data_IF_644873778007
#
_entry.id   IF_644873778007
#
_cell.length_a   1.000
_cell.length_b   1.000
_cell.length_c   1.000
_cell.angle_alpha   90.00
_cell.angle_beta   90.00
_cell.angle_gamma   90.00
#
_symmetry.space_group_name_H-M   'P 1'
#
loop_
_entity.id
_entity.type
_entity.pdbx_description
1 polymer ?
#
# COMPACT_ATOMS: atom_id res chain seq x y z
N UNK A 1 -20.39 -34.16 38.13
CA UNK A 1 -19.25 -33.89 36.72
C UNK A 1 -19.57 -32.68 36.24
N UNK A 2 -18.91 -31.64 36.50
CA UNK A 2 -19.56 -30.13 35.44
C UNK A 2 -18.82 -30.14 34.27
N UNK A 3 -19.58 -30.15 33.14
CA UNK A 3 -19.09 -29.79 32.19
C UNK A 3 -18.87 -28.50 31.63
N UNK A 4 -17.30 -28.30 32.04
CA UNK A 4 -16.67 -27.72 31.25
C UNK A 4 -17.24 -26.46 30.39
N UNK A 5 -18.13 -25.39 30.39
CA UNK A 5 -18.28 -24.16 29.03
C UNK A 5 -16.89 -24.20 28.19
N UNK A 6 -16.41 -24.37 27.37
CA UNK A 6 -15.54 -23.70 26.35
C UNK A 6 -15.78 -22.22 26.54
N UNK A 7 -14.67 -21.27 26.74
CA UNK A 7 -14.62 -19.74 26.23
C UNK A 7 -15.26 -19.67 24.73
N UNK A 8 -16.25 -19.10 24.51
CA UNK A 8 -16.29 -18.16 23.16
C UNK A 8 -14.87 -17.71 22.63
N UNK A 9 -14.82 -18.36 21.09
CA UNK A 9 -13.45 -17.86 20.07
C UNK A 9 -13.49 -16.99 20.31
N UNK A 10 -13.17 -16.05 20.98
CA UNK A 10 -12.68 -14.03 19.87
C UNK A 10 -12.34 -14.62 18.57
N UNK A 11 -13.70 -14.06 17.96
CA UNK A 11 -13.35 -13.34 16.63
C UNK A 11 -12.46 -12.24 16.41
N UNK A 12 -10.75 -12.55 15.82
CA UNK A 12 -10.03 -11.41 15.69
C UNK A 12 -11.05 -10.58 14.56
N UNK A 13 -10.77 -9.25 14.98
CA UNK A 13 -11.27 -8.20 14.02
C UNK A 13 -10.21 -8.63 12.91
N UNK A 14 -11.14 -8.77 11.28
CA UNK A 14 -10.58 -8.73 10.26
C UNK A 14 -9.46 -7.33 9.81
N UNK A 15 -8.42 -7.56 9.58
CA UNK A 15 -7.73 -6.13 9.66
C UNK A 15 -7.69 -6.24 8.15
N UNK A 16 -7.40 -4.29 8.05
CA UNK A 16 -7.49 -3.77 6.43
C UNK A 16 -6.24 -3.68 5.81
N UNK A 17 -5.93 -4.03 4.72
CA UNK A 17 -4.98 -3.19 3.59
C UNK A 17 -5.57 -1.81 3.65
N UNK A 18 -4.76 -1.17 3.10
CA UNK A 18 -4.58 0.32 2.35
C UNK A 18 -3.98 -0.30 1.38
N UNK A 19 -4.34 0.24 -0.01
CA UNK A 19 -3.52 0.95 -0.92
C UNK A 19 -3.94 1.70 -1.72
N UNK A 20 -2.81 2.78 -1.11
CA UNK A 20 -2.78 4.07 -1.91
C UNK A 20 -2.00 4.25 -3.67
N UNK A 21 -2.51 4.84 -4.34
CA UNK A 21 -1.86 5.03 -5.99
C UNK A 21 -1.89 6.61 -5.92
N UNK A 22 -0.94 6.82 -6.32
CA UNK A 22 -0.35 8.88 -6.43
C UNK A 22 -1.02 9.21 -7.81
N UNK A 23 -0.43 10.94 -8.40
CA UNK A 23 -0.52 10.95 -9.26
C UNK A 23 -0.24 10.28 -10.67
N UNK A 24 -1.35 10.49 -11.31
CA UNK A 24 -1.10 9.54 -12.96
C UNK A 24 -1.54 8.27 -13.19
N UNK A 25 -1.71 7.78 -11.87
CA UNK A 25 -1.72 6.17 -12.09
C UNK A 25 -2.93 6.01 -12.46
N UNK A 26 -4.16 6.63 -12.56
CA UNK A 26 -4.93 6.69 -13.19
C UNK A 26 -5.15 6.22 -14.49
N UNK A 27 -3.84 6.19 -15.10
CA UNK A 27 -3.68 6.41 -17.27
C UNK A 27 -3.06 5.01 -16.76
N UNK A 28 -2.80 4.34 -15.78
CA UNK A 28 -1.92 3.17 -16.36
C UNK A 28 -2.74 2.04 -17.22
N UNK A 29 -1.85 1.61 -18.00
CA UNK A 29 -2.62 1.17 -19.42
C UNK A 29 -2.91 1.87 -20.63
N UNK A 30 -2.62 2.91 -20.62
CA UNK A 30 -2.47 4.04 -21.54
C UNK A 30 -1.62 4.90 -21.85
N UNK A 31 -1.05 4.81 -20.77
CA UNK A 31 0.59 5.82 -20.37
C UNK A 31 1.53 5.09 -20.55
N UNK A 32 2.82 5.17 -21.12
CA UNK A 32 3.76 4.35 -21.24
C UNK A 32 4.15 3.04 -21.72
N UNK A 33 2.96 2.32 -22.21
CA UNK A 33 2.58 0.68 -22.31
C UNK A 33 3.93 0.01 -21.84
N UNK A 34 5.63 0.43 -22.59
CA UNK A 34 7.00 0.18 -22.43
C UNK A 34 7.24 -0.15 -21.02
N UNK A 35 6.77 1.22 -20.27
CA UNK A 35 7.72 1.25 -18.67
C UNK A 35 6.76 0.50 -18.01
N UNK A 36 5.21 0.31 -17.77
CA UNK A 36 4.03 0.41 -16.92
C UNK A 36 3.85 -0.91 -17.45
N UNK A 37 3.73 -1.27 -18.81
CA UNK A 37 2.67 -2.83 -19.06
C UNK A 37 1.49 -1.99 -19.61
N UNK A 38 0.50 -2.91 -20.22
CA UNK A 38 -0.78 -2.73 -20.54
C UNK A 38 -2.02 -3.03 -19.15
N UNK A 39 -1.50 -3.51 -18.44
CA UNK A 39 -2.60 -3.49 -17.18
C UNK A 39 -2.98 -2.18 -16.64
N UNK A 40 -4.53 -2.15 -16.63
CA UNK A 40 -5.38 -0.98 -15.84
C UNK A 40 -5.09 -0.76 -14.15
N UNK A 41 -5.58 0.37 -13.76
CA UNK A 41 -5.47 0.32 -12.55
C UNK A 41 -6.68 -0.34 -11.73
N UNK A 42 -7.73 -0.46 -12.68
CA UNK A 42 -8.73 -1.75 -12.76
C UNK A 42 -8.22 -3.17 -11.94
N UNK A 43 -7.64 -3.31 -13.27
CA UNK A 43 -6.33 -4.70 -13.03
C UNK A 43 -6.09 -4.85 -11.69
N UNK A 44 -4.62 -3.48 -11.84
CA UNK A 44 -4.34 -3.65 -10.04
C UNK A 44 -5.49 -3.82 -8.89
N UNK A 45 -6.38 -3.23 -9.05
CA UNK A 45 -7.40 -3.12 -7.48
C UNK A 45 -7.68 -4.58 -7.71
N UNK A 46 -7.80 -5.33 -8.53
CA UNK A 46 -8.54 -7.34 -8.66
C UNK A 46 -7.34 -8.02 -8.40
N UNK A 47 -5.75 -7.52 -8.88
CA UNK A 47 -4.39 -8.04 -8.19
C UNK A 47 -4.47 -7.93 -6.45
N UNK A 48 -4.93 -6.86 -6.13
CA UNK A 48 -4.88 -6.51 -4.92
C UNK A 48 -5.82 -6.86 -4.36
N UNK A 49 -7.26 -7.15 -4.24
CA UNK A 49 -8.40 -7.88 -3.72
C UNK A 49 -8.28 -9.52 -3.84
N UNK A 50 -7.21 -10.02 -4.82
CA UNK A 50 -7.28 -11.73 -4.51
C UNK A 50 -6.22 -11.78 -3.63
N UNK A 51 -4.80 -11.25 -3.39
CA UNK A 51 -3.91 -11.26 -2.60
C UNK A 51 -4.97 -11.18 -1.00
N UNK A 52 -5.78 -9.83 -0.85
CA UNK A 52 -6.25 -9.35 0.58
C UNK A 52 -6.87 -10.93 1.14
N UNK A 53 -7.58 -11.46 -0.28
CA UNK A 53 -8.33 -12.72 0.03
C UNK A 53 -8.00 -13.87 0.57
N UNK A 54 -6.66 -13.80 0.30
CA UNK A 54 -5.76 -15.39 0.29
C UNK A 54 -5.24 -15.11 1.80
N UNK A 55 -5.16 -14.16 2.50
CA UNK A 55 -5.09 -13.53 3.66
C UNK A 55 -6.19 -13.62 4.86
N UNK A 56 -7.25 -13.20 4.80
CA UNK A 56 -8.30 -12.87 4.93
C UNK A 56 -8.37 -11.21 5.25
N UNK A 57 -7.44 -10.15 4.70
CA UNK A 57 -7.65 -8.73 4.41
C UNK A 57 -9.24 -8.69 4.24
N UNK A 58 -9.44 -7.27 4.37
CA UNK A 58 -10.21 -6.31 3.91
C UNK A 58 -9.44 -5.20 3.14
N UNK A 59 -9.64 -4.80 1.79
CA UNK A 59 -9.26 -4.03 1.07
C UNK A 59 -9.59 -2.53 1.50
N UNK A 60 -8.69 -1.61 1.16
CA UNK A 60 -9.16 -0.18 1.00
C UNK A 60 -8.37 0.01 -0.10
N UNK A 61 -8.49 0.46 -1.68
CA UNK A 61 -8.03 1.01 -2.59
C UNK A 61 -8.51 2.27 -3.31
N UNK A 62 -6.93 3.37 -3.44
CA UNK A 62 -7.73 4.17 -3.62
C UNK A 62 -6.41 4.95 -4.34
N UNK A 63 -6.73 5.86 -5.18
CA UNK A 63 -5.90 6.58 -6.27
C UNK A 63 -6.54 8.50 -6.41
N UNK A 64 -5.55 9.11 -6.38
CA UNK A 64 -5.41 10.58 -6.39
C UNK A 64 -4.28 11.04 -6.95
N UNK A 65 -4.75 12.34 -7.64
CA UNK A 65 -3.60 13.46 -7.96
C UNK A 65 -3.77 14.22 -7.20
N UNK A 66 -4.01 14.63 -6.18
CA UNK A 66 -3.85 14.99 -5.04
C UNK A 66 -3.10 15.14 -3.99
N UNK A 67 -2.13 15.22 -3.23
CA UNK A 67 -1.29 15.21 -2.00
C UNK A 67 -1.99 14.96 -1.10
N UNK A 68 -3.00 16.40 -0.78
CA UNK A 68 -3.41 16.26 0.30
C UNK A 68 -4.99 15.07 0.99
N UNK A 69 -5.24 14.24 -0.85
CA UNK A 69 -6.19 13.26 -0.53
C UNK A 69 -5.51 12.37 -0.30
N UNK A 70 -4.03 11.80 -0.37
CA UNK A 70 -3.28 10.87 -0.24
C UNK A 70 -2.91 11.01 1.41
N UNK A 71 -2.14 12.30 2.29
CA UNK A 71 -2.47 12.57 3.47
C UNK A 71 -3.54 12.17 4.13
N UNK A 72 -5.08 12.30 3.84
CA UNK A 72 -6.01 12.70 4.58
C UNK A 72 -6.08 10.74 4.66
N UNK A 73 -6.00 10.28 3.75
CA UNK A 73 -6.21 8.35 3.64
C UNK A 73 -4.95 7.62 4.35
N UNK A 74 -4.06 8.24 4.56
CA UNK A 74 -2.78 8.05 5.47
C UNK A 74 -2.85 8.14 6.99
N UNK A 75 -3.94 9.61 6.86
CA UNK A 75 -4.38 9.20 8.40
C UNK A 75 -5.63 7.84 9.05
N UNK A 76 -6.36 8.13 8.07
CA UNK A 76 -7.32 7.34 7.92
C UNK A 76 -7.26 5.65 8.98
N UNK A 77 -5.90 5.35 7.86
CA UNK A 77 -4.98 3.72 8.26
C UNK A 77 -4.15 4.26 9.27
N UNK A 78 -3.62 5.92 9.68
CA UNK A 78 -3.51 5.68 10.86
C UNK A 78 -4.32 5.72 12.14
N UNK A 79 -5.75 5.74 12.34
CA UNK A 79 -6.85 5.71 13.08
C UNK A 79 -6.63 4.03 13.45
N UNK A 80 -7.01 3.32 12.23
CA UNK A 80 -7.06 1.68 12.22
C UNK A 80 -5.50 1.13 12.63
N UNK A 81 -4.28 1.96 12.47
CA UNK A 81 -3.54 1.20 13.18
C UNK A 81 -3.45 0.78 14.19
N UNK A 82 -4.02 2.51 15.17
CA UNK A 82 -4.07 2.38 16.59
C UNK A 82 -4.91 1.95 17.22
N UNK A 83 -5.75 1.17 16.63
CA UNK A 83 -7.25 0.34 16.64
C UNK A 83 -6.73 -0.92 16.64
N UNK A 84 -5.61 -1.23 16.03
CA UNK A 84 -5.23 -2.84 16.17
C UNK A 84 -5.96 -3.75 14.98
N UNK A 85 -6.51 -2.78 13.85
CA UNK A 85 -7.22 -3.06 12.57
C UNK A 85 -6.69 -2.96 11.23
N UNK A 86 -5.54 -2.65 11.14
CA UNK A 86 -4.56 -1.84 10.30
C UNK A 86 -3.65 -3.08 9.88
N UNK A 87 -3.60 -3.87 8.64
CA UNK A 87 -2.43 -5.20 8.66
C UNK A 87 -1.43 -4.03 7.36
N UNK A 88 -1.77 -2.89 7.08
CA UNK A 88 -0.32 -2.34 6.61
C UNK A 88 -1.33 -1.10 5.55
N UNK A 89 0.03 -0.38 4.64
CA UNK A 89 -0.32 0.55 4.01
C UNK A 89 1.23 0.12 2.57
N UNK A 90 0.05 0.30 1.55
CA UNK A 90 0.98 -0.16 0.34
C UNK A 90 0.68 1.29 -0.37
N UNK A 91 1.99 2.04 -0.80
CA UNK A 91 2.00 3.26 -1.45
C UNK A 91 2.70 3.22 -2.48
N UNK A 92 2.16 3.10 -4.12
CA UNK A 92 3.03 3.83 -5.18
C UNK A 92 2.33 5.58 -5.26
N UNK A 93 3.24 6.38 -4.86
CA UNK A 93 2.98 7.61 -4.59
C UNK A 93 3.59 7.92 -5.89
N UNK A 94 3.77 7.34 -6.43
CA UNK A 94 3.82 8.36 -8.19
C UNK A 94 5.12 9.06 -7.81
N UNK A 95 5.26 10.30 -8.58
CA UNK A 95 6.41 11.28 -8.92
C UNK A 95 6.37 11.53 -7.21
N UNK A 96 5.13 11.72 -6.62
CA UNK A 96 5.33 12.20 -5.16
C UNK A 96 6.31 11.64 -4.11
N UNK A 97 6.99 10.42 -4.40
CA UNK A 97 7.53 9.71 -3.51
C UNK A 97 8.88 10.71 -3.79
N UNK A 98 9.55 11.57 -4.64
CA UNK A 98 10.72 12.00 -5.50
C UNK A 98 10.63 13.73 -4.67
N UNK A 99 9.34 14.21 -4.03
CA UNK A 99 8.93 15.77 -3.79
C UNK A 99 7.73 15.74 -2.38
N UNK A 100 7.18 14.93 -2.00
CA UNK A 100 6.61 14.92 -0.87
C UNK A 100 7.36 14.59 0.55
N UNK A 101 7.69 15.32 1.14
CA UNK A 101 7.97 15.48 2.57
C UNK A 101 6.91 15.72 3.53
N UNK A 102 5.80 16.25 2.91
CA UNK A 102 4.69 15.79 3.71
C UNK A 102 3.70 14.54 3.97
N UNK A 103 3.83 13.69 2.92
CA UNK A 103 3.91 12.05 2.43
C UNK A 103 4.87 11.64 3.63
N UNK A 104 5.76 11.79 3.66
CA UNK A 104 7.10 11.13 4.85
C UNK A 104 6.52 11.66 5.77
N UNK A 105 6.10 13.06 6.35
CA UNK A 105 5.93 12.91 8.06
C UNK A 105 4.69 12.59 8.10
N UNK A 106 3.46 12.43 7.01
CA UNK A 106 2.40 11.51 7.47
C UNK A 106 2.26 10.04 7.67
N UNK A 107 3.68 9.93 6.91
CA UNK A 107 3.68 8.06 7.36
C UNK A 107 4.26 8.14 8.85
N UNK A 108 4.92 9.03 8.80
CA UNK A 108 6.43 8.94 10.47
C UNK A 108 5.07 9.53 11.80
N UNK A 109 4.27 10.52 11.26
CA UNK A 109 3.08 10.76 12.00
C UNK A 109 2.32 10.05 12.93
N UNK A 110 1.61 9.27 11.76
CA UNK A 110 0.34 7.99 12.07
C UNK A 110 1.54 6.71 12.50
N UNK A 111 2.82 6.54 12.50
CA UNK A 111 3.32 5.32 12.36
C UNK A 111 2.78 4.14 11.84
N UNK A 112 2.07 4.27 10.72
CA UNK A 112 1.38 3.20 10.00
C UNK A 112 2.43 2.10 9.23
N UNK A 113 2.97 0.97 9.24
CA UNK A 113 3.45 0.28 8.53
C UNK A 113 3.21 0.19 7.09
N UNK A 114 4.56 0.86 6.60
CA UNK A 114 4.40 0.98 5.13
C UNK A 114 5.42 0.80 4.03
N UNK A 115 4.69 -0.20 2.96
CA UNK A 115 5.52 -0.69 2.02
C UNK A 115 5.50 0.51 0.55
N UNK A 116 6.54 0.93 0.27
CA UNK A 116 7.00 1.88 -0.79
C UNK A 116 7.17 0.98 -2.15
N UNK A 117 5.96 1.11 -2.85
CA UNK A 117 5.55 0.31 -4.05
C UNK A 117 6.34 1.26 -5.05
N UNK A 118 7.14 0.81 -6.40
CA UNK A 118 6.73 1.56 -7.66
C UNK A 118 7.13 0.19 -8.96
N UNK A 119 6.28 0.60 -9.65
CA UNK A 119 5.69 -0.52 -10.44
C UNK A 119 7.13 -0.65 -11.36
N UNK A 120 8.16 0.47 -11.74
CA UNK A 120 9.48 0.00 -12.79
C UNK A 120 10.64 -0.08 -11.39
N UNK A 121 11.22 -0.45 -11.77
CA UNK A 121 12.72 -0.08 -11.22
C UNK A 121 13.24 1.35 -11.60
N UNK A 122 12.92 1.73 -10.45
CA UNK A 122 13.37 3.44 -10.05
C UNK A 122 14.73 3.83 -9.94
N UNK A 123 15.77 2.62 -10.33
CA UNK A 123 17.21 3.06 -10.39
C UNK A 123 17.88 3.11 -11.54
N UNK A 124 16.81 2.23 -12.58
CA UNK A 124 16.96 2.52 -14.32
C UNK A 124 16.87 3.33 -14.49
N UNK A 125 16.06 4.43 -13.94
CA UNK A 125 15.18 5.87 -14.88
C UNK A 125 16.19 6.64 -14.37
N UNK A 126 15.77 7.62 -14.76
CA UNK A 126 16.54 9.27 -14.55
C UNK A 126 16.86 9.26 -13.07
N UNK A 127 18.30 10.11 -13.40
CA UNK A 127 18.77 10.79 -11.86
C UNK A 127 17.83 10.99 -10.82
N UNK A 128 16.79 11.70 -11.10
CA UNK A 128 15.71 12.63 -10.41
C UNK A 128 14.96 11.25 -9.50
N UNK A 129 14.95 10.61 -10.20
CA UNK A 129 13.89 9.36 -9.84
C UNK A 129 14.91 8.38 -8.51
N UNK A 130 15.91 8.22 -8.55
CA UNK A 130 16.99 7.34 -7.75
C UNK A 130 16.76 8.05 -6.07
N UNK A 131 16.24 9.28 -5.51
CA UNK A 131 15.74 9.61 -4.03
C UNK A 131 14.47 9.58 -3.72
N UNK A 132 13.71 8.79 -3.01
CA UNK A 132 12.40 8.86 -2.38
C UNK A 132 12.43 9.30 -0.57
N UNK A 133 11.59 10.22 -0.43
CA UNK A 133 11.68 10.97 0.93
C UNK A 133 10.82 9.75 1.59
N UNK A 134 10.10 8.67 1.14
CA UNK A 134 9.32 7.83 1.35
C UNK A 134 10.18 6.47 2.18
N UNK A 135 11.05 6.13 1.42
CA UNK A 135 12.11 4.93 1.68
C UNK A 135 12.67 4.78 3.07
N UNK A 136 12.63 6.19 3.84
CA UNK A 136 13.06 6.36 4.94
C UNK A 136 12.21 6.47 6.03
N UNK A 137 11.09 6.35 5.59
CA UNK A 137 9.92 6.43 6.77
C UNK A 137 9.12 4.76 6.37
N UNK A 138 9.40 3.88 5.19
CA UNK A 138 8.93 3.11 5.31
C UNK A 138 9.13 1.92 5.48
N UNK A 139 8.75 1.00 5.90
CA UNK A 139 9.32 -0.49 6.58
C UNK A 139 9.93 -1.43 5.36
N UNK A 140 9.32 -1.70 4.47
CA UNK A 140 10.21 -2.17 3.16
C UNK A 140 9.75 -1.12 1.80
N UNK A 141 10.99 -1.25 1.22
CA UNK A 141 10.57 -1.08 -0.41
C UNK A 141 10.61 -1.80 -1.54
N UNK A 142 9.76 -1.97 -2.36
CA UNK A 142 9.55 -2.81 -3.86
C UNK A 142 9.83 -1.89 -4.98
N UNK A 143 10.58 -2.40 -5.68
CA UNK A 143 10.68 -1.87 -7.36
C UNK A 143 10.76 -2.53 -8.22
N UNK A 144 10.29 -2.39 -9.35
CA UNK A 144 10.99 -3.39 -10.34
C UNK A 144 10.04 -4.65 -10.61
N UNK A 145 8.63 -4.92 -10.48
CA UNK A 145 8.26 -6.02 -10.19
C UNK A 145 6.35 -6.21 -11.24
N UNK A 146 6.86 -4.87 -11.93
CA UNK A 146 5.33 -4.46 -12.64
C UNK A 146 4.29 -4.08 -11.50
N UNK A 147 2.80 -4.94 -12.14
CA UNK A 147 1.90 -4.61 -11.48
C UNK A 147 1.88 -5.81 -10.16
N UNK A 148 2.94 -6.76 -10.43
CA UNK A 148 2.71 -7.99 -9.78
C UNK A 148 3.32 -7.68 -8.21
N UNK A 149 4.16 -6.94 -8.00
CA UNK A 149 4.43 -5.88 -6.82
C UNK A 149 3.32 -5.56 -5.59
N UNK A 150 1.95 -5.13 -6.38
CA UNK A 150 0.77 -5.46 -5.43
C UNK A 150 0.71 -6.35 -4.45
N UNK A 151 0.14 -7.55 -5.38
CA UNK A 151 -0.05 -8.49 -4.95
C UNK A 151 1.23 -9.49 -3.78
N UNK A 152 2.44 -9.07 -4.53
CA UNK A 152 3.94 -9.48 -3.05
C UNK A 152 4.17 -8.57 -2.15
N UNK A 153 3.77 -7.19 -2.48
CA UNK A 153 3.54 -6.29 -1.13
C UNK A 153 2.54 -6.23 -0.12
N UNK A 154 1.47 -7.36 -0.18
CA UNK A 154 -0.02 -7.54 0.22
C UNK A 154 0.77 -8.83 1.01
N UNK A 155 1.15 -9.67 0.41
CA UNK A 155 1.96 -11.18 0.47
C UNK A 155 3.09 -11.10 2.16
N UNK A 156 3.47 -9.74 1.67
CA UNK A 156 4.91 -9.24 2.33
C UNK A 156 4.37 -8.81 3.77
N UNK A 157 3.08 -7.89 3.77
CA UNK A 157 2.23 -7.76 4.74
C UNK A 157 1.94 -8.96 5.74
N UNK A 158 1.11 -9.74 4.84
CA UNK A 158 0.69 -10.76 5.88
C UNK A 158 2.29 -11.58 6.94
N UNK A 159 3.51 -11.66 6.69
CA UNK A 159 4.10 -12.22 6.99
C UNK A 159 4.62 -11.14 7.87
N UNK A 160 4.40 -9.85 8.03
CA UNK A 160 4.73 -8.78 9.09
C UNK A 160 3.62 -8.68 10.30
N UNK A 161 2.51 -9.56 10.37
CA UNK A 161 1.62 -9.56 11.22
C UNK A 161 2.12 -9.77 12.52
#
# INVERSE_FOLDING_TARGET
>A
MAVGATPPRRVLPVKTVFVLNGPNLNLLGTREPAVYGAQTLADVEQICAAACARHGFSLRFHQSNHEGALIDWIHEAGRLQVAGELAGLVLNAGAYTHTSVALADAVKGTGVTLIELHISNVHAREAFRHHSYLSAVARAVMCGFGVAGYGLAIDALAQMQ
#
